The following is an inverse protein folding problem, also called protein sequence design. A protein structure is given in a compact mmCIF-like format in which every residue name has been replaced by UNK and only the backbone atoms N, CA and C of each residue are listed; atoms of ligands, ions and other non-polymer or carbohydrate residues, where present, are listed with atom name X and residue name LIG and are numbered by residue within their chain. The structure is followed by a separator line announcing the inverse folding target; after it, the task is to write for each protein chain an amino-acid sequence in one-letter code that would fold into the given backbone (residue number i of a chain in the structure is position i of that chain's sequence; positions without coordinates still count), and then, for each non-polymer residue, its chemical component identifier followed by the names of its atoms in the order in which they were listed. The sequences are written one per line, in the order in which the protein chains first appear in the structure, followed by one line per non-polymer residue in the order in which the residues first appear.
data_IF_660426673513
#
_entry.id   IF_660426673513
#
_cell.length_a   1.000
_cell.length_b   1.000
_cell.length_c   1.000
_cell.angle_alpha   90.00
_cell.angle_beta   90.00
_cell.angle_gamma   90.00
#
_symmetry.space_group_name_H-M   'P 1'
#
loop_
_entity.id
_entity.type
_entity.pdbx_description
1 polymer ?
#
# COMPACT_ATOMS: atom_id res chain seq x y z
N UNK A 1 13.20 21.97 47.80
CA UNK A 1 13.49 20.97 46.78
C UNK A 1 12.14 20.14 46.17
N UNK A 2 11.67 20.58 44.95
CA UNK A 2 10.66 20.06 44.58
C UNK A 2 10.77 19.00 43.46
N UNK A 3 10.17 17.94 44.44
CA UNK A 3 9.81 16.68 43.68
C UNK A 3 8.96 16.60 42.29
N UNK A 4 9.38 16.16 41.29
CA UNK A 4 9.24 16.00 39.92
C UNK A 4 7.61 15.50 40.20
N UNK A 5 6.47 15.78 39.31
CA UNK A 5 5.56 15.58 39.35
C UNK A 5 5.28 13.98 38.99
N UNK A 6 4.16 12.63 39.58
CA UNK A 6 4.19 11.66 39.72
C UNK A 6 4.01 11.35 37.92
N UNK A 7 4.77 9.99 36.98
CA UNK A 7 4.30 10.70 35.59
C UNK A 7 2.82 10.04 35.16
N UNK A 8 1.95 11.04 34.63
CA UNK A 8 0.97 10.29 33.88
C UNK A 8 1.00 9.02 33.56
N UNK A 9 -0.51 8.07 33.13
CA UNK A 9 -0.65 7.13 32.56
C UNK A 9 0.36 7.16 31.12
N UNK A 10 -0.33 7.93 30.77
CA UNK A 10 0.29 8.62 29.14
C UNK A 10 1.98 8.65 28.92
N UNK A 11 2.55 9.41 30.08
CA UNK A 11 4.16 9.43 30.13
C UNK A 11 4.35 8.34 30.28
N UNK A 12 4.04 7.02 30.78
CA UNK A 12 4.45 5.86 30.80
C UNK A 12 4.18 4.75 29.40
N UNK A 13 3.36 4.77 28.63
CA UNK A 13 3.38 4.61 27.17
C UNK A 13 4.34 4.88 26.52
N UNK A 14 4.26 6.66 26.53
CA UNK A 14 5.55 7.36 25.98
C UNK A 14 7.14 6.67 25.93
N UNK A 15 7.15 6.25 27.01
CA UNK A 15 8.45 5.76 27.81
C UNK A 15 8.77 4.45 27.07
N UNK A 16 7.79 3.65 26.72
CA UNK A 16 7.29 2.59 26.75
C UNK A 16 7.86 2.41 25.17
N UNK A 17 7.61 3.42 24.16
CA UNK A 17 8.10 3.36 22.87
C UNK A 17 9.64 3.56 22.73
N UNK A 18 9.99 3.81 23.11
CA UNK A 18 11.81 3.66 23.10
C UNK A 18 11.90 4.93 21.90
N UNK A 19 11.08 5.78 21.82
CA UNK A 19 11.58 6.84 20.80
C UNK A 19 11.20 6.57 19.36
N UNK A 20 10.44 5.02 18.89
CA UNK A 20 9.52 5.31 17.64
C UNK A 20 8.60 6.30 17.75
N UNK A 21 8.29 6.73 16.46
CA UNK A 21 6.87 7.35 16.16
C UNK A 21 6.01 6.92 16.32
N UNK A 22 5.14 6.83 17.36
CA UNK A 22 3.68 6.09 17.27
C UNK A 22 3.03 6.94 16.17
N UNK A 23 2.13 6.69 15.70
CA UNK A 23 1.01 7.15 14.99
C UNK A 23 0.42 7.38 16.29
N UNK A 24 -0.05 8.64 15.93
CA UNK A 24 -1.06 9.31 17.87
C UNK A 24 -2.32 8.85 17.37
N UNK A 25 -3.07 8.33 15.74
CA UNK A 25 -4.09 8.47 15.72
C UNK A 25 -4.12 6.64 15.82
N UNK A 26 -3.23 5.83 15.71
CA UNK A 26 -3.30 4.40 16.23
C UNK A 26 -3.12 4.41 18.04
N UNK A 27 -2.87 4.95 18.23
CA UNK A 27 -2.68 5.50 19.56
C UNK A 27 -3.26 5.65 20.44
N UNK A 28 -4.17 6.56 20.04
CA UNK A 28 -5.72 6.79 20.64
C UNK A 28 -6.76 5.93 19.68
N UNK A 29 -6.99 5.20 18.88
CA UNK A 29 -7.86 3.67 18.75
C UNK A 29 -7.48 3.30 19.83
N UNK A 30 -6.19 3.02 20.33
CA UNK A 30 -6.07 1.95 21.45
C UNK A 30 -6.13 2.40 22.19
N UNK A 31 -6.42 3.78 23.12
CA UNK A 31 -6.90 4.81 24.33
C UNK A 31 -8.39 4.27 24.04
N UNK A 32 -8.83 4.71 23.22
CA UNK A 32 -10.53 4.34 23.10
C UNK A 32 -10.12 3.20 23.07
N UNK A 33 -10.80 2.46 22.73
CA UNK A 33 -10.63 1.13 22.50
C UNK A 33 -10.70 0.52 24.66
N UNK A 34 -9.36 1.12 25.04
CA UNK A 34 -9.36 0.97 26.29
C UNK A 34 -10.54 1.58 27.20
N UNK A 35 -10.78 2.44 26.97
CA UNK A 35 -11.96 3.35 27.09
C UNK A 35 -13.74 2.30 27.32
N UNK A 36 -13.20 1.49 26.92
CA UNK A 36 -14.82 0.48 27.08
C UNK A 36 -15.65 1.33 27.97
N UNK A 37 -16.83 1.82 27.80
CA UNK A 37 -17.85 2.21 28.44
C UNK A 37 -18.65 0.69 29.41
N UNK A 38 -18.20 0.40 30.70
CA UNK A 38 -18.95 -0.93 30.68
C UNK A 38 -20.42 -0.97 31.02
N UNK A 39 -21.22 -0.25 29.99
CA UNK A 39 -22.60 -0.62 29.92
C UNK A 39 -23.16 -0.11 28.70
N UNK A 40 -22.61 -0.44 27.56
CA UNK A 40 -22.98 -0.09 25.78
C UNK A 40 -24.26 -1.26 25.75
N UNK A 41 -25.41 -0.43 26.02
CA UNK A 41 -26.40 -1.31 25.12
C UNK A 41 -26.42 -2.48 24.02
N UNK A 42 -27.01 -3.67 24.23
CA UNK A 42 -26.93 -3.94 22.89
C UNK A 42 -27.51 -3.26 21.55
N UNK A 43 -28.17 -2.19 21.77
CA UNK A 43 -28.62 -1.22 20.81
C UNK A 43 -27.66 -0.49 20.27
N UNK A 44 -26.50 -0.02 21.06
CA UNK A 44 -25.49 0.86 20.62
C UNK A 44 -23.82 0.37 19.90
N UNK A 45 -24.28 -1.26 20.53
CA UNK A 45 -23.24 -2.43 19.84
C UNK A 45 -23.63 -2.78 18.69
N UNK A 46 -24.61 -2.60 18.14
CA UNK A 46 -24.99 -3.19 16.90
C UNK A 46 -25.38 -1.49 16.06
N UNK A 47 -25.23 -0.76 16.82
CA UNK A 47 -25.26 0.66 15.67
C UNK A 47 -23.99 0.79 15.87
N UNK A 48 -23.15 0.53 16.72
CA UNK A 48 -21.25 0.51 15.93
C UNK A 48 -21.04 -0.16 15.36
N UNK A 49 -21.14 -1.65 15.54
CA UNK A 49 -20.85 -2.81 14.44
C UNK A 49 -21.21 -2.87 12.93
N UNK A 50 -22.69 -1.84 12.64
CA UNK A 50 -23.30 -1.54 11.71
C UNK A 50 -22.44 -0.53 10.66
N UNK A 51 -21.66 0.41 11.31
CA UNK A 51 -21.10 1.30 10.90
C UNK A 51 -19.49 0.98 10.52
N UNK A 52 -19.30 0.15 11.11
CA UNK A 52 -17.55 -0.34 11.33
C UNK A 52 -17.98 -1.11 9.94
N UNK A 53 -19.14 -1.83 9.74
CA UNK A 53 -19.03 -2.76 8.78
C UNK A 53 -19.47 -2.39 7.23
N UNK A 54 -19.84 -0.79 7.24
CA UNK A 54 -20.18 0.07 6.10
C UNK A 54 -18.98 0.09 5.77
N UNK A 55 -17.65 0.55 6.94
CA UNK A 55 -16.55 1.48 6.37
C UNK A 55 -15.91 0.29 6.07
N UNK A 56 -15.67 -0.74 6.66
CA UNK A 56 -14.87 -1.86 6.22
C UNK A 56 -14.87 -2.17 4.46
N UNK A 57 -16.66 -2.18 4.54
CA UNK A 57 -17.34 -2.75 2.77
C UNK A 57 -16.64 -1.49 1.92
N UNK A 58 -16.65 -0.29 2.33
CA UNK A 58 -15.93 0.65 1.74
C UNK A 58 -14.69 0.47 0.89
N UNK A 59 -13.63 0.35 2.31
CA UNK A 59 -12.34 0.03 2.08
C UNK A 59 -12.37 -1.38 1.45
N UNK A 60 -12.80 -2.60 1.23
CA UNK A 60 -13.05 -3.49 0.46
C UNK A 60 -13.22 -3.02 -0.91
N UNK A 61 -14.06 -2.77 -1.02
CA UNK A 61 -14.06 -2.17 -2.98
C UNK A 61 -13.39 -1.07 -3.41
N UNK A 62 -12.85 -0.32 -2.25
CA UNK A 62 -11.28 0.63 -2.79
C UNK A 62 -10.00 -0.20 -2.85
N UNK A 63 -9.83 -1.27 -1.96
CA UNK A 63 -8.40 -2.27 -2.31
C UNK A 63 -8.81 -2.60 -3.56
N UNK A 64 -10.48 -3.43 -3.74
CA UNK A 64 -10.85 -4.19 -5.04
C UNK A 64 -10.35 -3.29 -6.44
N UNK A 65 -10.39 -2.32 -6.22
CA UNK A 65 -10.68 -1.83 -7.60
C UNK A 65 -9.24 -0.87 -8.03
N UNK A 66 -8.16 -0.72 -6.92
CA UNK A 66 -6.75 -0.69 -6.80
C UNK A 66 -6.13 -1.90 -7.23
N UNK A 67 -6.55 -3.19 -6.76
CA UNK A 67 -5.72 -4.51 -7.33
C UNK A 67 -6.27 -4.47 -8.99
N UNK A 68 -7.71 -4.28 -9.64
CA UNK A 68 -8.01 -4.49 -10.72
C UNK A 68 -7.05 -3.66 -11.62
N UNK A 69 -7.01 -2.43 -11.14
CA UNK A 69 -5.94 -0.94 -12.20
C UNK A 69 -4.54 -1.74 -12.02
N UNK A 70 -4.15 -2.40 -10.73
CA UNK A 70 -2.68 -2.83 -10.71
C UNK A 70 -2.58 -4.08 -11.77
N UNK A 71 -3.78 -4.69 -11.91
CA UNK A 71 -3.37 -6.07 -12.89
C UNK A 71 -4.03 -5.58 -14.42
N UNK A 72 -4.32 -4.47 -14.40
CA UNK A 72 -4.76 -4.06 -16.01
C UNK A 72 -3.64 -3.15 -16.07
N UNK A 73 -2.67 -1.62 -15.12
CA UNK A 73 -1.14 -2.15 -15.52
C UNK A 73 -0.04 -3.01 -15.45
N UNK A 74 -0.10 -4.00 -15.20
CA UNK A 74 0.69 -5.44 -15.57
C UNK A 74 0.46 -6.01 -17.04
N UNK A 75 -0.39 -6.05 -17.15
CA UNK A 75 -0.71 -6.31 -18.75
C UNK A 75 -0.54 -5.44 -19.71
N UNK A 76 -0.71 -4.10 -20.02
CA UNK A 76 -0.16 -3.01 -20.45
C UNK A 76 1.38 -3.23 -20.76
N UNK A 77 1.62 -3.15 -19.73
CA UNK A 77 3.60 -3.36 -19.68
C UNK A 77 4.01 -4.39 -19.98
N UNK A 78 3.68 -5.59 -19.84
CA UNK A 78 4.17 -6.89 -20.76
C UNK A 78 3.78 -6.60 -21.90
N UNK A 79 2.48 -6.13 -22.37
CA UNK A 79 2.50 -5.98 -24.33
C UNK A 79 3.47 -5.35 -24.27
N UNK A 80 3.69 -3.82 -23.75
CA UNK A 80 5.03 -3.34 -24.20
C UNK A 80 6.47 -3.28 -24.65
N UNK A 81 6.53 -4.32 -23.42
CA UNK A 81 7.46 -5.14 -23.40
C UNK A 81 7.81 -6.32 -24.59
N UNK A 82 6.89 -6.93 -25.18
CA UNK A 82 6.73 -7.92 -25.70
C UNK A 82 6.63 -7.45 -27.74
N UNK A 83 6.34 -5.95 -27.49
CA UNK A 83 6.23 -5.44 -28.26
C UNK A 83 7.88 -4.32 -29.07
N UNK A 84 8.69 -4.05 -27.82
CA UNK A 84 9.89 -3.75 -28.07
C UNK A 84 10.91 -5.08 -28.34
N UNK A 85 10.47 -6.18 -27.38
CA UNK A 85 11.50 -7.22 -28.01
C UNK A 85 11.34 -7.82 -29.47
N UNK A 86 10.10 -7.40 -29.88
CA UNK A 86 9.97 -7.53 -31.34
C UNK A 86 10.69 -6.66 -32.25
N UNK A 87 10.63 -5.32 -31.54
CA UNK A 87 11.27 -4.40 -32.85
C UNK A 87 13.07 -4.24 -32.15
N UNK A 88 13.27 -4.82 -31.10
CA UNK A 88 14.74 -5.00 -31.75
C UNK A 88 15.32 -5.92 -32.27
N UNK A 89 14.56 -7.31 -32.48
CA UNK A 89 14.70 -8.23 -32.87
C UNK A 89 14.92 -7.92 -34.45
N UNK A 90 13.70 -7.06 -35.03
CA UNK A 90 13.96 -6.53 -36.41
C UNK A 90 14.56 -5.83 -36.67
N UNK A 91 15.31 -4.56 -36.02
CA UNK A 91 16.29 -4.23 -35.55
C UNK A 91 17.65 -4.66 -36.06
N UNK A 92 17.81 -5.86 -35.10
CA UNK A 92 19.29 -6.58 -35.71
C UNK A 92 18.74 -6.93 -36.27
N UNK A 93 18.38 -8.23 -37.71
CA UNK A 93 18.11 -8.62 -38.07
C UNK A 93 18.03 -7.02 -39.46
N UNK A 94 17.74 -6.69 -39.62
CA UNK A 94 18.02 -5.46 -40.70
C UNK A 94 19.17 -4.66 -40.53
N UNK A 95 19.86 -4.98 -39.68
CA UNK A 95 21.52 -4.79 -39.45
C UNK A 95 22.93 -5.51 -40.10
N UNK A 96 22.30 -7.05 -39.59
CA UNK A 96 22.86 -7.85 -40.17
C UNK A 96 22.72 -8.47 -41.61
N UNK A 97 21.66 -7.66 -42.24
CA UNK A 97 21.31 -7.54 -43.35
C UNK A 97 21.92 -6.46 -44.24
N UNK A 98 22.13 -5.30 -43.80
CA UNK A 98 22.69 -4.11 -44.13
C UNK A 98 24.54 -4.96 -43.94
N UNK A 99 25.22 -5.28 -42.71
CA UNK A 99 26.23 -5.52 -42.83
C UNK A 99 27.16 -6.52 -43.49
N UNK A 100 26.01 -7.65 -43.59
CA UNK A 100 26.06 -9.23 -44.47
C UNK A 100 26.09 -8.86 -45.76
N UNK A 101 25.42 -7.57 -46.41
CA UNK A 101 25.34 -7.04 -47.93
C UNK A 101 26.41 -6.54 -48.37
N UNK A 102 27.42 -5.79 -47.79
CA UNK A 102 28.55 -5.29 -48.08
C UNK A 102 29.51 -6.24 -48.87
N UNK A 103 29.38 -7.53 -48.36
CA UNK A 103 30.67 -8.40 -48.86
C UNK A 103 30.38 -9.25 -50.19
N UNK A 104 29.04 -8.23 -50.74
CA UNK A 104 28.94 -9.44 -52.06
C UNK A 104 28.50 -8.67 -53.30
N UNK A 105 29.24 -6.95 -53.14
CA UNK A 105 29.14 -5.94 -54.05
C UNK A 105 30.45 -5.58 -54.35
N UNK A 106 31.49 -6.72 -54.29
CA UNK A 106 32.77 -6.65 -54.26
C UNK A 106 33.17 -7.86 -55.38
N UNK A 107 32.39 -8.86 -56.42
CA UNK A 107 32.91 -10.13 -57.29
C UNK A 107 32.70 -9.81 -58.42
#
# INVERSE_FOLDING_TARGET
MDRPASPHPIDREIAKAYGESVSLDATRDKLEASKAPANQSPQEIILERTREVGRLRAEVAYLQEVRRLGDYLCEEVEYVIDRLQLAVIAFHKGLRQIEGGELDLSG
#
